data_IF_784259999870
#
_entry.id   IF_784259999870
#
_cell.length_a   1.000
_cell.length_b   1.000
_cell.length_c   1.000
_cell.angle_alpha   90.00
_cell.angle_beta   90.00
_cell.angle_gamma   90.00
#
_symmetry.space_group_name_H-M   'P 1'
#
loop_
_entity.id
_entity.type
_entity.pdbx_description
1 polymer ?
#
# COMPACT_ATOMS: atom_id res chain seq x y z
N UNK A 1 15.35 15.22 15.74
CA UNK A 1 14.47 14.89 16.61
C UNK A 1 13.12 14.75 16.82
N UNK A 2 12.38 14.35 15.98
CA UNK A 2 11.05 14.00 15.65
C UNK A 2 11.08 12.67 15.50
N UNK A 3 12.28 12.30 14.53
CA UNK A 3 12.21 10.42 14.41
C UNK A 3 12.45 9.75 15.83
N UNK A 4 13.24 10.11 16.52
CA UNK A 4 13.57 9.26 17.72
C UNK A 4 11.94 8.94 18.69
N UNK A 5 10.96 9.38 18.51
CA UNK A 5 9.64 9.85 18.94
C UNK A 5 9.21 8.58 18.58
N UNK A 6 9.06 8.58 16.89
CA UNK A 6 8.18 7.64 16.03
C UNK A 6 8.75 5.96 16.34
N UNK A 7 10.18 5.91 16.67
CA UNK A 7 11.14 4.86 16.91
C UNK A 7 10.80 4.14 18.09
N UNK A 8 10.40 5.47 19.35
CA UNK A 8 10.42 5.04 20.69
C UNK A 8 9.27 4.73 20.71
N UNK A 9 8.15 4.85 20.02
CA UNK A 9 6.62 4.90 20.04
C UNK A 9 6.53 3.12 19.71
N UNK A 10 7.38 2.87 18.42
CA UNK A 10 7.35 1.49 17.95
C UNK A 10 7.59 0.39 18.39
N UNK A 11 8.96 0.98 19.41
CA UNK A 11 10.17 0.24 20.22
C UNK A 11 8.79 -0.35 21.84
N UNK A 12 8.02 1.11 22.17
CA UNK A 12 7.68 0.65 23.92
C UNK A 12 6.58 0.07 23.60
N UNK A 13 6.10 -0.02 22.03
CA UNK A 13 4.09 -0.48 21.60
C UNK A 13 5.10 -2.44 21.63
N UNK A 14 6.07 -2.63 20.96
CA UNK A 14 6.66 -3.94 21.46
C UNK A 14 6.94 -4.56 22.77
N UNK A 15 7.79 -3.37 23.16
CA UNK A 15 8.12 -3.89 24.82
C UNK A 15 7.06 -4.31 25.86
N UNK A 16 5.88 -3.25 25.17
CA UNK A 16 4.74 -3.31 26.61
C UNK A 16 3.81 -4.75 25.89
N UNK A 17 4.18 -4.80 24.98
CA UNK A 17 3.59 -6.35 24.39
C UNK A 17 4.04 -7.73 25.15
N UNK A 18 5.34 -7.53 25.09
CA UNK A 18 5.87 -8.67 25.19
C UNK A 18 6.45 -8.05 26.44
N UNK A 19 5.71 -7.47 27.86
CA UNK A 19 5.77 -7.50 29.03
C UNK A 19 4.25 -8.29 29.56
N UNK A 20 3.36 -8.26 29.07
CA UNK A 20 2.26 -8.79 29.17
C UNK A 20 1.25 -7.52 30.26
N UNK A 21 1.51 -6.37 30.39
CA UNK A 21 1.22 -5.53 31.46
C UNK A 21 0.21 -4.38 30.45
N UNK A 22 -1.47 -4.92 30.44
CA UNK A 22 -2.13 -4.19 29.82
C UNK A 22 -2.28 -2.99 30.74
N UNK A 23 -2.32 -1.91 30.31
CA UNK A 23 -2.96 -0.53 29.41
C UNK A 23 -2.69 0.38 29.34
N UNK A 24 -2.37 0.22 27.80
CA UNK A 24 -1.86 1.89 27.07
C UNK A 24 -3.02 2.71 26.20
N UNK A 25 -3.37 3.51 26.79
CA UNK A 25 -4.19 4.50 26.87
C UNK A 25 -3.46 5.08 25.64
N UNK A 26 -3.21 4.85 24.39
CA UNK A 26 -2.39 5.46 23.53
C UNK A 26 -4.02 5.93 22.28
N UNK A 27 -3.86 7.12 22.36
CA UNK A 27 -5.00 7.85 21.41
C UNK A 27 -4.85 7.39 19.99
N UNK A 28 -5.87 6.46 19.29
CA UNK A 28 -6.19 6.25 18.23
C UNK A 28 -7.65 6.84 18.34
N UNK A 29 -7.67 8.01 17.66
CA UNK A 29 -9.12 7.88 17.81
C UNK A 29 -10.44 7.14 16.41
N UNK A 30 -9.25 6.84 15.61
CA UNK A 30 -10.00 6.13 14.83
C UNK A 30 -10.08 4.44 14.76
N UNK A 31 -9.72 3.85 15.83
CA UNK A 31 -9.73 2.78 16.38
C UNK A 31 -10.71 1.92 17.12
N UNK A 32 -11.90 3.08 17.59
CA UNK A 32 -12.80 2.75 18.12
C UNK A 32 -13.77 1.87 17.40
N UNK A 33 -13.71 0.60 16.72
CA UNK A 33 -14.84 -0.48 15.90
C UNK A 33 -15.35 -1.21 17.29
N UNK A 34 -16.39 -0.83 18.27
CA UNK A 34 -17.41 -1.14 19.28
C UNK A 34 -17.07 -2.76 19.60
N UNK A 35 -16.05 -3.06 20.26
CA UNK A 35 -16.19 -4.46 20.72
C UNK A 35 -17.26 -5.01 21.87
N UNK A 36 -18.36 -5.19 21.40
CA UNK A 36 -18.85 -5.90 22.32
C UNK A 36 -19.38 -7.28 22.09
N UNK A 37 -19.12 -8.35 23.22
CA UNK A 37 -18.76 -9.42 23.16
C UNK A 37 -17.37 -10.15 22.57
N UNK A 38 -16.88 -11.35 23.19
CA UNK A 38 -16.67 -12.63 23.85
C UNK A 38 -16.30 -12.14 25.56
N UNK A 39 -16.52 -12.50 26.37
CA UNK A 39 -15.82 -12.98 27.90
C UNK A 39 -14.82 -14.39 27.51
N UNK A 40 -13.54 -14.21 27.81
CA UNK A 40 -12.64 -15.29 28.27
C UNK A 40 -11.54 -15.78 27.31
N UNK A 41 -10.50 -14.76 27.19
CA UNK A 41 -9.25 -15.12 28.16
C UNK A 41 -8.13 -16.26 27.49
N UNK A 42 -7.17 -16.55 26.92
CA UNK A 42 -5.37 -15.23 27.44
C UNK A 42 -5.32 -15.33 25.94
N UNK A 43 -4.44 -14.21 25.78
CA UNK A 43 -3.50 -13.86 25.11
C UNK A 43 -4.28 -13.70 23.78
N UNK A 44 -5.35 -13.02 23.39
CA UNK A 44 -6.14 -12.66 22.09
C UNK A 44 -5.77 -10.63 21.44
N UNK A 45 -5.38 -10.74 20.34
CA UNK A 45 -5.56 -9.65 19.63
C UNK A 45 -6.86 -9.54 19.29
N UNK A 46 -7.49 -8.05 19.58
CA UNK A 46 -9.20 -8.35 19.70
C UNK A 46 -9.32 -8.20 18.50
N UNK A 47 -10.60 -9.22 18.38
CA UNK A 47 -11.14 -9.35 16.97
C UNK A 47 -10.74 -10.82 16.33
N UNK A 48 -9.32 -11.20 16.61
CA UNK A 48 -9.19 -12.37 15.98
C UNK A 48 -10.00 -13.53 16.13
N UNK A 49 -11.11 -14.39 15.44
CA UNK A 49 -11.71 -15.88 15.08
C UNK A 49 -10.66 -16.95 15.22
N UNK A 50 -10.04 -17.49 16.31
CA UNK A 50 -8.67 -18.39 15.93
C UNK A 50 -8.76 -19.86 15.23
N UNK A 51 -10.16 -20.18 15.33
CA UNK A 51 -10.72 -21.64 14.60
C UNK A 51 -11.29 -21.94 13.18
N UNK A 52 -11.65 -20.97 12.87
CA UNK A 52 -12.43 -21.14 11.18
C UNK A 52 -11.96 -19.73 10.32
N UNK A 53 -11.35 -20.19 9.52
CA UNK A 53 -11.51 -19.18 8.13
C UNK A 53 -12.79 -18.68 8.29
N UNK A 54 -13.30 -17.55 8.56
CA UNK A 54 -15.12 -17.11 8.46
C UNK A 54 -15.27 -17.78 7.46
N UNK A 55 -16.52 -18.00 7.63
CA UNK A 55 -17.40 -18.40 6.36
C UNK A 55 -17.52 -17.32 4.90
N UNK A 56 -17.51 -16.25 5.57
CA UNK A 56 -17.15 -15.27 4.75
C UNK A 56 -15.73 -15.74 3.75
N UNK A 57 -14.60 -15.53 4.21
CA UNK A 57 -13.31 -15.51 3.41
C UNK A 57 -13.39 -16.70 3.22
N UNK A 58 -13.98 -18.22 3.27
CA UNK A 58 -14.01 -19.34 2.90
C UNK A 58 -14.69 -19.32 1.25
N UNK A 59 -15.60 -18.23 1.56
CA UNK A 59 -16.34 -18.02 0.32
C UNK A 59 -15.99 -16.67 -0.75
N UNK A 60 -15.00 -16.24 -0.47
CA UNK A 60 -14.33 -15.44 -1.00
C UNK A 60 -12.97 -15.95 -1.70
N UNK A 61 -13.08 -17.05 -1.05
CA UNK A 61 -11.94 -18.07 -1.60
C UNK A 61 -12.13 -19.04 -3.02
N UNK A 62 -13.77 -19.18 -2.60
CA UNK A 62 -14.24 -19.96 -3.69
C UNK A 62 -14.69 -19.08 -5.01
N UNK A 63 -14.51 -18.12 -4.57
CA UNK A 63 -14.93 -17.13 -5.90
C UNK A 63 -16.34 -16.32 -6.23
N UNK A 64 -17.34 -17.09 -5.20
CA UNK A 64 -18.68 -17.03 -5.58
C UNK A 64 -19.08 -15.96 -4.72
N UNK A 65 -19.82 -14.17 -5.33
CA UNK A 65 -19.97 -13.57 -4.49
C UNK A 65 -21.64 -13.86 -3.71
N UNK A 66 -22.43 -14.97 -4.19
CA UNK A 66 -23.58 -15.56 -3.54
C UNK A 66 -22.98 -16.14 -2.51
N UNK A 67 -22.02 -16.91 -1.96
CA UNK A 67 -21.93 -17.53 -1.18
C UNK A 67 -21.26 -16.70 -0.31
N UNK A 68 -20.74 -15.37 -0.57
CA UNK A 68 -19.61 -14.77 0.83
C UNK A 68 -21.27 -13.83 1.24
N UNK A 69 -22.79 -13.21 0.35
CA UNK A 69 -23.92 -12.71 0.67
C UNK A 69 -24.31 -13.98 1.49
N UNK A 70 -24.96 -14.97 1.13
CA UNK A 70 -25.31 -16.06 2.31
C UNK A 70 -24.74 -16.02 3.33
N UNK A 71 -22.88 -16.16 3.48
CA UNK A 71 -22.04 -16.16 4.78
C UNK A 71 -22.84 -15.36 5.56
N UNK A 72 -22.54 -13.69 5.56
CA UNK A 72 -23.53 -12.54 5.74
C UNK A 72 -24.38 -12.90 6.32
N UNK A 73 -25.64 -13.46 5.34
CA UNK A 73 -26.77 -13.42 5.76
C UNK A 73 -27.20 -14.54 7.01
N UNK A 74 -26.33 -15.18 7.81
CA UNK A 74 -26.26 -16.43 8.23
C UNK A 74 -24.97 -16.28 9.51
N UNK A 75 -24.84 -14.59 9.41
CA UNK A 75 -23.99 -13.89 10.84
C UNK A 75 -22.84 -13.77 10.56
N UNK A 76 -22.08 -13.83 9.29
CA UNK A 76 -20.69 -13.97 9.26
C UNK A 76 -20.19 -11.94 9.13
N UNK A 77 -19.36 -12.03 10.23
CA UNK A 77 -19.44 -10.58 10.26
C UNK A 77 -18.12 -9.92 8.81
N UNK A 78 -18.37 -9.03 8.18
CA UNK A 78 -17.84 -8.63 7.16
C UNK A 78 -16.76 -8.06 6.93
N UNK A 79 -16.37 -7.29 8.64
CA UNK A 79 -14.95 -6.76 8.72
C UNK A 79 -14.20 -8.01 9.73
N UNK A 80 -14.24 -9.11 9.47
CA UNK A 80 -13.88 -10.35 10.57
C UNK A 80 -12.37 -10.13 9.77
N UNK A 81 -11.39 -10.38 10.94
CA UNK A 81 -10.18 -10.82 10.16
C UNK A 81 -9.88 -12.19 10.14
N UNK A 82 -9.24 -12.87 9.28
CA UNK A 82 -9.28 -14.56 9.17
C UNK A 82 -7.12 -14.21 9.11
N UNK A 83 -6.61 -15.23 9.91
CA UNK A 83 -5.32 -15.71 9.40
C UNK A 83 -4.82 -16.09 7.72
N UNK A 84 -4.42 -15.37 7.49
CA UNK A 84 -3.63 -15.16 6.22
C UNK A 84 -2.38 -15.63 6.20
N UNK A 85 -1.63 -16.33 5.06
CA UNK A 85 -0.36 -16.14 5.31
C UNK A 85 -0.31 -15.18 3.72
N UNK A 86 0.50 -13.66 4.10
CA UNK A 86 0.94 -13.01 2.87
C UNK A 86 2.13 -13.44 2.59
N UNK A 87 2.58 -12.60 1.80
CA UNK A 87 3.76 -12.55 0.65
C UNK A 87 5.10 -12.16 2.41
N UNK A 88 4.82 -11.24 2.81
CA UNK A 88 5.78 -11.05 3.52
C UNK A 88 5.78 -11.12 5.52
N UNK A 89 4.42 -11.68 5.89
CA UNK A 89 4.66 -12.27 7.09
C UNK A 89 4.16 -13.89 6.98
N UNK A 90 4.33 -13.91 8.40
CA UNK A 90 4.08 -15.94 8.60
C UNK A 90 2.81 -16.20 9.39
N UNK A 91 2.02 -14.56 9.56
CA UNK A 91 0.44 -14.59 10.64
C UNK A 91 0.22 -13.45 9.92
N UNK A 92 -0.91 -12.82 9.01
CA UNK A 92 -1.63 -11.59 8.89
C UNK A 92 -3.27 -12.04 8.85
N UNK A 93 -3.55 -10.89 9.78
CA UNK A 93 -5.13 -10.70 10.13
C UNK A 93 -5.41 -10.27 8.73
N UNK A 94 -6.22 -10.65 8.11
CA UNK A 94 -6.74 -10.26 6.64
C UNK A 94 -8.04 -9.81 6.52
N UNK A 95 -8.74 -8.78 6.08
CA UNK A 95 -10.04 -8.79 6.25
C UNK A 95 -10.68 -9.20 4.76
N UNK A 96 -11.60 -9.71 4.59
CA UNK A 96 -11.91 -10.36 3.32
C UNK A 96 -12.15 -9.54 2.17
N UNK A 97 -12.09 -8.13 2.30
CA UNK A 97 -11.57 -7.44 0.93
C UNK A 97 -10.22 -7.80 1.11
N UNK A 98 -9.70 -7.68 1.42
CA UNK A 98 -8.06 -7.92 1.45
C UNK A 98 -8.08 -8.85 0.40
N UNK A 99 -8.93 -9.52 0.61
CA UNK A 99 -8.25 -11.02 -0.22
C UNK A 99 -8.76 -10.84 -1.35
N UNK A 100 -10.05 -10.26 -1.65
CA UNK A 100 -10.29 -10.31 -2.90
C UNK A 100 -9.76 -9.37 -3.80
N UNK A 101 -9.19 -8.24 -3.23
CA UNK A 101 -7.90 -7.45 -3.64
C UNK A 101 -6.94 -7.91 -4.29
N UNK A 102 -6.02 -8.92 -3.98
CA UNK A 102 -5.42 -9.82 -3.66
C UNK A 102 -5.10 -10.75 -5.07
N UNK A 103 -6.68 -11.20 -5.63
CA UNK A 103 -7.26 -11.83 -6.85
C UNK A 103 -7.36 -11.41 -7.46
N UNK A 104 -7.82 -9.51 -8.16
CA UNK A 104 -8.06 -8.89 -8.60
C UNK A 104 -9.62 -9.05 -8.71
N UNK A 105 -10.12 -9.06 -8.22
CA UNK A 105 -11.60 -9.96 -8.21
C UNK A 105 -12.85 -8.98 -7.94
N UNK A 106 -12.88 -8.49 -8.85
CA UNK A 106 -13.77 -6.82 -8.41
C UNK A 106 -14.72 -7.36 -8.67
N UNK A 107 -15.45 -8.05 -8.98
CA UNK A 107 -17.10 -8.55 -8.68
C UNK A 107 -17.31 -9.04 -7.19
N UNK A 108 -16.08 -9.90 -6.76
CA UNK A 108 -16.25 -10.19 -5.30
C UNK A 108 -16.18 -8.88 -4.39
N UNK A 109 -14.82 -7.83 -4.46
CA UNK A 109 -14.88 -6.88 -3.63
C UNK A 109 -15.91 -5.63 -3.70
N UNK A 110 -16.80 -5.58 -4.99
CA UNK A 110 -17.88 -5.51 -4.88
C UNK A 110 -19.25 -5.43 -3.89
N UNK A 111 -19.16 -6.71 -4.22
CA UNK A 111 -19.84 -7.78 -3.22
C UNK A 111 -19.51 -7.24 -2.02
N UNK A 112 -18.39 -7.37 -1.67
CA UNK A 112 -18.30 -7.10 0.13
C UNK A 112 -18.40 -6.30 0.75
N UNK A 113 -18.10 -5.10 -0.37
CA UNK A 113 -18.41 -3.34 -0.01
C UNK A 113 -19.85 -3.29 0.23
N UNK A 114 -21.02 -4.34 -0.48
CA UNK A 114 -22.61 -4.01 -0.20
C UNK A 114 -22.80 -4.73 0.73
N UNK A 115 -22.39 -6.01 1.39
CA UNK A 115 -22.61 -6.58 2.39
C UNK A 115 -22.17 -5.75 3.50
N UNK A 116 -21.24 -5.02 3.71
CA UNK A 116 -20.88 -3.99 4.92
C UNK A 116 -19.61 -3.95 5.21
N UNK A 117 -18.97 -4.54 4.33
CA UNK A 117 -17.49 -4.37 4.65
C UNK A 117 -16.49 -3.45 4.61
N UNK A 118 -15.74 -2.87 5.33
CA UNK A 118 -15.19 -1.50 4.94
C UNK A 118 -13.70 -1.46 3.95
N UNK A 119 -14.17 -0.86 3.42
CA UNK A 119 -12.65 -0.27 2.70
C UNK A 119 -11.96 0.05 2.82
N UNK A 120 -11.83 1.02 3.92
CA UNK A 120 -10.37 1.25 4.74
C UNK A 120 -10.67 0.15 6.06
N UNK A 121 -10.17 -0.83 5.98
CA UNK A 121 -10.35 -1.78 6.72
C UNK A 121 -8.66 -2.07 6.52
N UNK A 122 -8.01 -2.26 7.57
CA UNK A 122 -6.53 -2.46 7.68
C UNK A 122 -6.18 -3.92 8.42
N UNK A 123 -5.28 -4.73 7.40
CA UNK A 123 -4.70 -5.93 7.78
C UNK A 123 -3.51 -5.78 8.51
N UNK A 124 -3.20 -6.46 9.94
CA UNK A 124 -2.62 -6.91 10.58
C UNK A 124 -1.45 -7.88 10.69
N UNK A 125 -0.05 -7.69 11.03
CA UNK A 125 0.14 -6.44 11.23
C UNK A 125 0.83 -5.30 10.57
N UNK A 126 0.69 -5.34 9.26
CA UNK A 126 1.40 -4.11 8.17
C UNK A 126 0.65 -3.13 8.12
N UNK A 127 -0.61 -3.34 8.91
CA UNK A 127 -1.30 -2.13 8.36
C UNK A 127 -2.07 -2.06 7.01
N UNK A 128 -1.80 -2.48 5.83
CA UNK A 128 -1.83 -2.19 4.46
C UNK A 128 -3.56 -2.04 4.88
N UNK A 129 -4.04 -1.23 3.52
CA UNK A 129 -5.26 -1.32 2.87
C UNK A 129 -5.46 -2.09 1.76
N UNK A 130 -6.84 -2.75 1.23
CA UNK A 130 -7.02 -3.33 0.41
C UNK A 130 -6.35 -2.58 -1.04
N UNK A 131 -5.91 -1.31 -0.91
CA UNK A 131 -5.35 -0.72 -2.00
C UNK A 131 -3.69 -1.28 -2.29
N UNK A 132 -3.00 -0.87 -1.05
CA UNK A 132 -2.06 -1.63 -0.98
C UNK A 132 -2.04 -2.97 -1.36
N UNK A 133 -2.64 -3.67 -1.57
CA UNK A 133 -2.73 -5.07 -1.73
C UNK A 133 -2.73 -5.81 -2.67
N UNK A 134 -3.59 -4.55 -3.97
CA UNK A 134 -3.83 -4.57 -5.00
C UNK A 134 -2.50 -4.14 -5.78
N UNK A 135 -2.26 -3.15 -5.29
CA UNK A 135 -0.94 -2.60 -6.19
C UNK A 135 0.79 -3.39 -6.03
N UNK A 136 0.45 -4.31 -5.63
CA UNK A 136 1.69 -5.38 -5.28
C UNK A 136 0.92 -6.05 -6.51
N UNK A 137 -0.07 -6.57 -6.85
CA UNK A 137 -0.34 -7.14 -8.40
C UNK A 137 0.21 -6.43 -9.26
N UNK A 138 0.79 -7.65 -10.64
CA UNK A 138 1.07 -6.80 -11.79
C UNK A 138 -0.71 -6.96 -12.60
N UNK A 139 -0.52 -5.74 -13.09
CA UNK A 139 -2.20 -5.37 -14.07
C UNK A 139 -3.10 -5.27 -13.35
N UNK A 140 -3.18 -4.86 -12.18
CA UNK A 140 -4.57 -4.47 -11.22
C UNK A 140 -5.60 -3.65 -11.98
N UNK A 141 -6.58 -4.43 -12.54
CA UNK A 141 -7.58 -3.19 -13.36
C UNK A 141 -8.42 -2.87 -12.06
N UNK A 142 -8.75 -3.28 -11.17
CA UNK A 142 -9.06 -2.82 -10.08
C UNK A 142 -9.08 -1.63 -9.37
N UNK A 143 -7.56 -1.17 -9.46
CA UNK A 143 -7.04 -0.14 -8.90
C UNK A 143 -7.76 1.71 -8.78
N UNK A 144 -8.15 1.83 -10.26
CA UNK A 144 -8.82 2.76 -10.45
C UNK A 144 -10.38 2.96 -9.28
N UNK A 145 -10.89 1.54 -9.32
CA UNK A 145 -12.01 1.55 -8.37
C UNK A 145 -11.63 1.59 -7.19
N UNK A 146 -10.76 1.28 -6.32
CA UNK A 146 -10.36 1.10 -5.21
C UNK A 146 -9.77 2.46 -4.84
N UNK A 147 -8.94 3.56 -5.47
CA UNK A 147 -8.72 4.56 -5.41
C UNK A 147 -9.73 5.41 -5.00
N UNK A 148 -10.98 5.40 -5.83
CA UNK A 148 -11.80 6.00 -5.80
C UNK A 148 -12.83 6.42 -4.31
N UNK A 149 -12.23 4.91 -3.65
CA UNK A 149 -12.86 4.76 -2.24
C UNK A 149 -12.16 4.39 -0.86
N UNK A 150 -10.91 4.31 -1.61
CA UNK A 150 -9.71 4.21 -0.57
C UNK A 150 -8.57 5.61 -1.12
N UNK A 151 -8.19 6.27 0.18
CA UNK A 151 -7.50 7.30 0.02
C UNK A 151 -5.88 6.34 -0.74
N UNK A 152 -5.79 7.28 -2.12
CA UNK A 152 -4.32 6.61 -2.73
C UNK A 152 -2.62 7.21 -2.00
N UNK A 153 -3.32 7.93 -1.07
CA UNK A 153 -1.96 8.34 -0.30
C UNK A 153 -1.96 7.81 1.08
N UNK A 154 -2.76 6.47 1.55
CA UNK A 154 -3.18 6.01 2.61
C UNK A 154 -1.62 5.41 3.19
N UNK A 155 -1.07 5.34 4.54
CA UNK A 155 0.13 5.15 4.69
C UNK A 155 -0.07 3.80 5.85
N UNK A 156 0.54 2.53 5.48
CA UNK A 156 0.77 1.72 6.45
C UNK A 156 1.50 1.79 7.32
N UNK A 157 2.02 0.61 8.47
CA UNK A 157 2.63 1.06 9.68
C UNK A 157 3.98 1.27 9.14
N UNK A 158 4.54 0.88 8.05
CA UNK A 158 6.11 1.54 7.62
C UNK A 158 6.12 2.89 6.86
N UNK A 159 4.83 3.74 6.97
CA UNK A 159 4.57 4.63 5.92
C UNK A 159 4.96 4.50 4.80
N UNK A 160 4.78 3.28 4.33
CA UNK A 160 4.46 3.03 2.75
C UNK A 160 3.27 3.23 1.93
N UNK A 161 3.07 4.09 0.70
CA UNK A 161 1.67 4.01 0.42
C UNK A 161 1.44 3.14 -0.92
N UNK A 162 0.91 2.68 -1.19
CA UNK A 162 0.19 2.07 -2.42
C UNK A 162 0.67 2.41 -3.97
N UNK A 163 1.32 3.90 -4.13
CA UNK A 163 2.57 3.66 -4.88
C UNK A 163 3.77 3.38 -5.16
N UNK A 164 4.30 3.62 -3.45
CA UNK A 164 5.58 2.87 -3.23
C UNK A 164 5.52 1.21 -3.58
N UNK A 165 4.26 0.76 -2.93
CA UNK A 165 4.56 -1.08 -3.57
C UNK A 165 4.40 -1.04 -4.81
N UNK A 166 3.53 0.16 -5.91
CA UNK A 166 3.73 -0.60 -7.14
C UNK A 166 5.38 -0.40 -7.55
N UNK A 167 5.63 0.65 -7.46
CA UNK A 167 7.10 0.97 -7.48
C UNK A 167 8.11 -0.14 -7.37
N UNK A 168 8.27 -0.61 -5.92
CA UNK A 168 8.87 -1.88 -5.33
C UNK A 168 8.98 -2.88 -6.20
N UNK A 169 7.54 -3.36 -6.87
CA UNK A 169 7.48 -4.22 -7.64
C UNK A 169 7.19 -4.07 -9.72
N UNK A 170 7.37 -3.29 -9.36
CA UNK A 170 7.72 -2.53 -10.75
C UNK A 170 6.80 -2.36 -11.69
N UNK A 171 5.56 -2.54 -11.44
CA UNK A 171 4.23 -2.54 -12.25
C UNK A 171 4.08 -0.95 -12.94
N UNK A 172 4.50 -0.65 -13.94
CA UNK A 172 4.19 0.42 -14.36
C UNK A 172 2.99 0.78 -14.89
N UNK A 173 2.14 -0.16 -15.21
CA UNK A 173 0.43 0.05 -15.13
C UNK A 173 -0.14 0.56 -13.74
N UNK A 174 -0.22 0.02 -13.15
CA UNK A 174 -0.67 0.21 -11.43
C UNK A 174 -0.05 1.69 -11.17
N UNK A 175 1.30 1.87 -11.51
CA UNK A 175 1.73 3.14 -11.11
C UNK A 175 0.79 4.08 -11.65
N UNK A 176 0.97 4.18 -12.94
CA UNK A 176 0.16 5.04 -13.72
C UNK A 176 -1.43 5.51 -14.11
N UNK A 177 -1.90 4.01 -13.09
CA UNK A 177 -3.67 4.33 -12.14
C UNK A 177 -3.52 4.63 -11.08
N UNK A 178 -2.54 4.80 -10.11
CA UNK A 178 -2.62 5.36 -9.02
C UNK A 178 -1.97 7.01 -9.02
N UNK A 179 -1.66 7.13 -10.23
CA UNK A 179 -1.27 8.54 -10.06
C UNK A 179 -2.23 9.68 -11.15
N UNK A 180 -2.71 8.77 -12.23
CA UNK A 180 -4.19 9.24 -12.67
C UNK A 180 -5.09 9.59 -11.49
N UNK A 181 -5.20 8.33 -10.43
CA UNK A 181 -6.13 8.45 -9.26
C UNK A 181 -6.09 9.53 -8.22
N UNK A 182 -4.93 10.60 -8.49
CA UNK A 182 -4.51 11.29 -7.71
C UNK A 182 -3.35 11.01 -6.32
N UNK A 183 -2.80 9.70 -6.60
CA UNK A 183 -1.75 9.70 -5.71
C UNK A 183 -0.56 10.64 -5.65
N UNK A 184 -0.07 11.13 -4.67
CA UNK A 184 1.21 12.05 -4.45
C UNK A 184 2.70 11.35 -4.73
N UNK A 185 3.38 11.27 -5.54
CA UNK A 185 4.69 10.25 -6.05
C UNK A 185 5.72 11.15 -5.27
N UNK A 186 5.49 12.44 -3.95
CA UNK A 186 6.53 12.75 -3.64
C UNK A 186 6.44 12.34 -2.00
N UNK A 187 5.45 11.64 -1.81
CA UNK A 187 5.52 10.83 -0.50
C UNK A 187 6.77 9.83 -0.44
N UNK A 188 7.47 10.07 1.19
CA UNK A 188 8.12 8.82 1.81
C UNK A 188 7.56 8.39 2.89
N UNK A 189 8.52 7.10 2.87
CA UNK A 189 7.54 6.41 4.06
C UNK A 189 9.03 6.40 5.03
N UNK A 190 9.06 5.78 6.27
CA UNK A 190 9.59 6.09 7.92
C UNK A 190 11.03 6.11 7.22
N UNK A 191 11.73 5.55 6.06
CA UNK A 191 12.66 5.23 5.47
C UNK A 191 13.08 6.08 4.75
N UNK A 192 12.54 7.17 4.73
CA UNK A 192 12.36 8.55 4.50
C UNK A 192 12.91 8.08 2.00
N UNK A 193 12.53 7.19 2.38
CA UNK A 193 12.21 6.52 0.53
C UNK A 193 11.09 6.63 -0.12
N UNK A 194 11.48 7.10 -1.17
CA UNK A 194 10.13 8.02 -2.01
C UNK A 194 9.81 6.55 -3.00
N UNK A 195 8.61 6.55 -3.94
CA UNK A 195 8.58 5.34 -5.15
C UNK A 195 9.16 5.56 -6.09
N UNK A 196 10.30 6.57 -6.73
CA UNK A 196 11.34 6.83 -7.13
C UNK A 196 12.32 5.96 -6.36
N UNK A 197 13.05 6.19 -5.45
CA UNK A 197 14.03 5.62 -4.73
C UNK A 197 13.72 3.98 -4.77
N UNK A 198 12.40 3.40 -4.70
CA UNK A 198 12.46 2.08 -4.79
C UNK A 198 12.80 1.55 -6.14
N UNK A 199 11.98 1.99 -6.69
CA UNK A 199 12.07 1.91 -8.33
C UNK A 199 13.24 1.70 -8.72
N UNK A 200 14.58 2.83 -8.56
CA UNK A 200 16.01 2.57 -8.94
C UNK A 200 16.73 1.58 -7.92
N UNK A 201 16.70 1.44 -6.59
CA UNK A 201 17.32 0.41 -5.85
C UNK A 201 16.48 -0.87 -6.06
N UNK A 202 15.57 -1.42 -6.06
CA UNK A 202 15.34 -2.22 -7.30
C UNK A 202 15.34 -2.69 -8.69
N UNK A 203 15.69 -1.75 -9.70
CA UNK A 203 16.00 -1.78 -10.72
C UNK A 203 15.01 -2.10 -11.35
N UNK A 204 13.94 -1.25 -11.49
CA UNK A 204 12.66 -1.49 -12.32
C UNK A 204 12.74 -0.28 -13.51
N UNK A 205 12.61 -0.40 -14.54
CA UNK A 205 13.46 0.69 -15.48
C UNK A 205 11.99 1.14 -15.99
N UNK A 206 10.82 0.28 -16.21
CA UNK A 206 9.77 1.02 -16.59
C UNK A 206 8.49 1.77 -15.45
N UNK A 207 8.87 1.38 -14.00
CA UNK A 207 8.60 1.87 -13.18
C UNK A 207 9.51 3.35 -13.15
N UNK A 208 10.62 3.70 -13.19
CA UNK A 208 11.10 4.49 -12.90
C UNK A 208 10.82 5.62 -13.93
N UNK A 209 10.59 5.40 -15.40
CA UNK A 209 9.91 5.62 -16.00
C UNK A 209 8.64 6.48 -16.15
N UNK A 210 7.52 5.58 -15.43
CA UNK A 210 6.78 5.98 -15.25
C UNK A 210 6.56 6.79 -14.41
N UNK A 211 7.84 6.83 -13.37
CA UNK A 211 7.39 8.09 -11.79
C UNK A 211 8.15 9.26 -12.61
N UNK A 212 8.96 9.26 -13.22
CA UNK A 212 10.09 10.64 -14.16
C UNK A 212 8.91 11.07 -15.23
N UNK A 213 7.93 10.93 -15.22
CA UNK A 213 6.80 11.10 -16.35
C UNK A 213 6.39 12.57 -15.67
N UNK A 214 6.14 12.64 -14.09
CA UNK A 214 5.91 13.35 -13.22
C UNK A 214 6.69 14.14 -13.37
N UNK A 215 6.08 15.65 -13.29
CA UNK A 215 7.25 16.93 -13.75
C UNK A 215 7.61 17.62 -12.13
N UNK A 216 6.34 17.09 -11.21
CA UNK A 216 7.18 16.86 -10.00
C UNK A 216 8.23 16.14 -9.20
N UNK A 217 7.60 15.21 -9.58
CA UNK A 217 9.08 14.48 -9.52
C UNK A 217 10.60 14.39 -10.29
N UNK A 218 10.26 14.77 -11.52
CA UNK A 218 11.16 15.09 -12.56
C UNK A 218 12.42 16.74 -11.66
N UNK A 219 11.64 17.16 -11.67
CA UNK A 219 11.90 18.70 -11.05
C UNK A 219 12.64 18.46 -9.63
N UNK A 220 12.35 17.52 -8.86
CA UNK A 220 13.04 17.25 -7.30
C UNK A 220 14.61 16.19 -7.60
N UNK A 221 14.20 15.33 -8.54
CA UNK A 221 15.36 14.11 -8.93
C UNK A 221 16.78 15.25 -9.21
N UNK A 222 18.07 15.43 -8.98
CA UNK A 222 19.14 15.19 -9.30
C UNK A 222 19.36 14.31 -10.43
N UNK A 223 18.94 13.94 -11.71
CA UNK A 223 19.24 13.22 -12.32
C UNK A 223 20.71 12.46 -12.60
N UNK A 224 21.59 13.95 -12.81
CA UNK A 224 23.18 13.50 -12.69
C UNK A 224 23.79 12.41 -11.87
N UNK A 225 23.22 12.91 -10.40
CA UNK A 225 23.76 12.11 -9.23
C UNK A 225 22.99 10.76 -9.43
N UNK A 226 21.80 10.39 -9.96
CA UNK A 226 20.95 9.43 -10.05
C UNK A 226 21.90 8.41 -11.12
N UNK A 227 22.32 9.25 -12.06
CA UNK A 227 22.69 8.40 -13.08
C UNK A 227 24.16 7.91 -12.67
N UNK A 228 24.49 8.74 -11.73
CA UNK A 228 25.97 7.95 -11.42
C UNK A 228 25.90 6.95 -10.30
N UNK A 229 24.67 7.16 -9.88
CA UNK A 229 24.52 5.78 -8.68
C UNK A 229 24.62 4.61 -9.36
N UNK A 230 23.38 4.83 -10.70
CA UNK A 230 23.07 3.50 -11.17
C UNK A 230 23.68 3.02 -11.81
N UNK A 231 24.70 3.93 -12.68
CA UNK A 231 26.16 3.11 -13.13
C UNK A 231 26.62 2.72 -11.91
N UNK A 232 27.55 2.93 -11.27
CA UNK A 232 28.35 2.26 -9.98
C UNK A 232 27.80 1.54 -9.52
N UNK A 233 26.65 0.82 -9.64
CA UNK A 233 25.52 -0.17 -9.21
C UNK A 233 25.20 -0.88 -9.77
N UNK A 234 26.16 -0.83 -11.12
CA UNK A 234 26.23 -1.87 -12.42
C UNK A 234 24.50 -2.37 -12.23
N UNK A 235 23.75 -1.74 -12.26
CA UNK A 235 22.30 -1.50 -12.68
C UNK A 235 22.17 -2.23 -14.74
N UNK A 236 20.97 -2.50 -14.74
CA UNK A 236 20.49 -2.42 -16.19
C UNK A 236 20.77 -1.45 -16.60
N UNK A 237 21.68 -1.57 -17.77
CA UNK A 237 21.66 -0.70 -19.23
C UNK A 237 20.46 -0.06 -19.25
N UNK A 238 19.17 -0.72 -19.27
CA UNK A 238 18.03 -0.10 -19.71
C UNK A 238 17.76 0.97 -19.03
N UNK A 239 17.94 0.92 -17.28
CA UNK A 239 17.72 1.70 -16.55
C UNK A 239 18.37 2.99 -16.85
N UNK A 240 19.69 3.26 -17.26
CA UNK A 240 21.02 4.17 -17.50
C UNK A 240 19.94 4.77 -18.74
N UNK A 241 19.46 4.29 -19.65
CA UNK A 241 18.99 4.57 -20.85
C UNK A 241 18.20 5.48 -20.69
N UNK A 242 17.11 4.62 -19.33
CA UNK A 242 15.81 5.61 -18.95
C UNK A 242 16.69 6.85 -18.81
N UNK A 243 17.42 7.44 -17.30
CA UNK A 243 17.45 8.22 -16.99
C UNK A 243 18.14 9.25 -17.56
N UNK A 244 19.20 8.83 -18.67
CA UNK A 244 19.86 9.47 -20.04
C UNK A 244 18.71 10.40 -20.45
N UNK A 245 17.83 9.44 -21.28
CA UNK A 245 16.63 9.77 -22.52
C UNK A 245 15.69 11.18 -21.59
N UNK A 246 15.61 11.23 -20.43
CA UNK A 246 15.29 12.28 -19.59
C UNK A 246 15.77 13.69 -19.14
N UNK A 247 16.81 13.05 -19.20
CA UNK A 247 18.08 14.65 -19.26
C UNK A 247 18.19 14.95 -20.50
N UNK A 248 18.13 14.17 -21.69
CA UNK A 248 18.08 14.89 -22.66
C UNK A 248 16.66 15.79 -23.31
N UNK A 249 15.53 15.27 -22.43
CA UNK A 249 14.73 15.78 -23.23
C UNK A 249 14.70 17.07 -22.22
N UNK A 250 15.20 17.10 -21.13
CA UNK A 250 15.24 18.53 -20.71
C UNK A 250 16.16 20.00 -20.67
N UNK A 251 17.06 19.05 -21.81
CA UNK A 251 17.87 20.00 -22.67
C UNK A 251 17.16 20.61 -23.38
N UNK A 252 16.65 19.91 -24.42
CA UNK A 252 16.07 20.02 -25.50
C UNK A 252 15.25 21.06 -25.41
N UNK A 253 14.70 21.51 -24.26
CA UNK A 253 13.59 22.41 -24.17
C UNK A 253 14.24 24.13 -24.29
N UNK A 254 14.37 25.06 -24.90
CA UNK A 254 15.29 26.10 -25.57
C UNK A 254 14.29 27.51 -24.44
N UNK A 255 14.87 27.77 -23.84
CA UNK A 255 14.45 29.14 -23.41
C UNK A 255 14.07 29.95 -23.88
N UNK A 256 12.76 30.51 -23.91
CA UNK A 256 11.86 31.42 -24.64
C UNK A 256 12.89 32.51 -24.56
N UNK A 257 13.80 33.32 -24.58
CA UNK A 257 14.55 34.69 -24.18
C UNK A 257 13.00 35.52 -24.56
N UNK A 258 12.83 36.18 -23.34
CA UNK A 258 11.77 36.77 -24.10
C UNK A 258 12.37 38.17 -25.36
N UNK A 259 11.83 38.46 -26.27
CA UNK A 259 12.37 39.13 -27.39
C UNK A 259 12.49 40.66 -26.62
N UNK A 260 13.84 41.22 -26.58
CA UNK A 260 14.07 42.49 -26.17
C UNK A 260 13.00 43.49 -27.05
N UNK A 261 11.50 44.58 -26.09
CA UNK A 261 10.87 45.43 -26.73
C UNK A 261 11.93 46.63 -27.22
N UNK A 262 11.83 46.83 -28.58
CA UNK A 262 12.40 48.00 -28.98
C UNK A 262 11.25 49.24 -28.67
#
# INVERSE_FOLDING_TARGET
MKDAKSALIALLALLLIASGSLTVKLAWPDFQYRIRAARSESDHVPGTLRGARSALHKAVLTGDPLEAARAVSQGAEPNALAEWCSRYYQFVYTPALHIAAERGDLTMMKALLSLGACAEARQWPGGETALHVAAINRGSTEIPWLAARIDPDSRDLFGQTPLIDAALWGDSSTIKALLDAGADPMLRDCSDSSALDYAIAKNRPDAAAALLRDPRVLASTDLNALLADVESRQYTERLARVIRGWMEATEDQPISRPEPTD
#
